data_IF_941920717169
#
_entry.id   IF_941920717169
#
_cell.length_a   1.000
_cell.length_b   1.000
_cell.length_c   1.000
_cell.angle_alpha   90.00
_cell.angle_beta   90.00
_cell.angle_gamma   90.00
#
_symmetry.space_group_name_H-M   'P 1'
#
loop_
_entity.id
_entity.type
_entity.pdbx_description
1 polymer ?
#
# COMPACT_ATOMS: atom_id res chain seq x y z
N UNK A 1 11.97 39.88 -8.32
CA UNK A 1 10.71 38.68 -8.16
C UNK A 1 11.28 37.93 -7.30
N UNK A 2 11.23 37.50 -6.24
CA UNK A 2 11.38 36.56 -5.48
C UNK A 2 10.36 35.18 -5.64
N UNK A 3 11.11 34.43 -6.46
CA UNK A 3 10.69 32.96 -6.98
C UNK A 3 9.81 32.37 -5.83
N UNK A 4 8.54 31.90 -6.30
CA UNK A 4 8.23 31.50 -5.61
C UNK A 4 9.03 29.60 -5.31
N UNK A 5 9.11 29.33 -4.25
CA UNK A 5 9.79 27.94 -4.44
C UNK A 5 8.78 27.49 -3.61
N UNK A 6 8.17 26.63 -4.64
CA UNK A 6 7.00 25.49 -3.75
C UNK A 6 7.32 24.47 -3.11
N UNK A 7 7.28 24.62 -1.70
CA UNK A 7 7.10 23.77 -0.82
C UNK A 7 7.04 22.15 -1.64
N UNK A 8 8.14 21.13 -1.67
CA UNK A 8 8.20 20.07 -1.97
C UNK A 8 7.38 19.40 -0.66
N UNK A 9 6.17 19.94 -0.67
CA UNK A 9 5.36 19.35 0.17
C UNK A 9 5.05 17.98 -0.05
N UNK A 10 5.10 16.97 0.92
CA UNK A 10 4.78 15.68 1.00
C UNK A 10 3.18 15.71 0.02
N UNK A 11 2.47 15.91 -0.45
CA UNK A 11 0.89 16.07 -0.95
C UNK A 11 0.57 15.23 -1.64
N UNK A 12 1.30 13.61 -1.58
CA UNK A 12 1.03 12.82 -2.36
C UNK A 12 1.77 11.26 -1.57
N UNK A 13 1.14 10.94 -0.66
CA UNK A 13 2.22 9.84 -0.20
C UNK A 13 2.36 8.62 -0.75
N UNK A 14 1.68 8.21 -1.78
CA UNK A 14 1.08 6.96 -1.89
C UNK A 14 1.58 7.62 -3.24
N UNK A 15 1.60 8.52 -4.33
CA UNK A 15 2.39 8.24 -5.40
C UNK A 15 3.91 8.42 -5.55
N UNK A 16 4.64 9.13 -3.78
CA UNK A 16 5.92 8.72 -3.75
C UNK A 16 5.89 7.50 -3.21
N UNK A 17 5.48 6.81 -2.45
CA UNK A 17 5.71 5.55 -2.10
C UNK A 17 5.94 4.78 -3.26
N UNK A 18 5.10 4.91 -4.56
CA UNK A 18 4.95 4.10 -5.84
C UNK A 18 6.32 4.13 -6.64
N UNK A 19 7.04 5.44 -6.58
CA UNK A 19 7.97 6.16 -7.31
C UNK A 19 9.22 5.31 -6.47
N UNK A 20 9.24 5.78 -4.90
CA UNK A 20 10.04 5.05 -4.35
C UNK A 20 10.54 3.11 -4.95
N UNK A 21 9.02 2.28 -4.55
CA UNK A 21 9.25 1.08 -5.06
C UNK A 21 10.02 0.68 -6.69
N UNK A 22 9.25 1.39 -7.34
CA UNK A 22 9.99 1.83 -8.56
C UNK A 22 11.54 1.78 -8.87
N UNK A 23 12.38 2.90 -8.04
CA UNK A 23 13.84 3.04 -7.91
C UNK A 23 14.39 2.36 -7.34
N UNK A 24 13.76 1.62 -6.33
CA UNK A 24 14.07 0.31 -5.53
C UNK A 24 14.07 -0.80 -5.94
N UNK A 25 13.37 -1.23 -6.98
CA UNK A 25 13.04 -2.58 -7.38
C UNK A 25 14.76 -2.80 -8.51
N UNK A 26 14.87 -4.58 -8.08
CA UNK A 26 16.14 -5.04 -9.34
C UNK A 26 16.63 -4.23 -10.32
N UNK A 27 14.91 -4.75 -11.06
CA UNK A 27 14.66 -3.87 -12.76
C UNK A 27 15.02 -2.68 -13.11
N UNK A 28 15.39 -1.89 -12.17
CA UNK A 28 15.52 -0.29 -12.17
C UNK A 28 17.01 -0.61 -13.46
N UNK A 29 16.93 0.76 -14.25
CA UNK A 29 17.74 0.60 -15.60
C UNK A 29 18.75 1.43 -14.60
N UNK A 30 19.81 0.96 -14.69
CA UNK A 30 21.17 1.67 -14.47
C UNK A 30 21.71 2.92 -15.77
N UNK A 31 21.06 2.66 -16.62
CA UNK A 31 21.38 3.56 -17.81
C UNK A 31 20.59 4.30 -18.33
N UNK A 32 20.30 5.46 -18.86
CA UNK A 32 19.40 6.41 -19.47
C UNK A 32 18.71 5.87 -20.39
N UNK A 33 17.48 5.41 -20.32
CA UNK A 33 16.73 5.00 -22.03
C UNK A 33 17.42 5.87 -23.25
N UNK A 34 17.09 4.87 -24.32
CA UNK A 34 17.40 5.57 -25.50
C UNK A 34 16.90 5.95 -26.23
N UNK A 35 15.22 5.78 -25.88
CA UNK A 35 14.15 6.22 -27.02
C UNK A 35 12.98 6.79 -25.73
N UNK A 36 11.92 7.59 -25.99
CA UNK A 36 10.94 7.72 -25.44
C UNK A 36 9.90 6.49 -24.98
N UNK A 37 10.08 5.85 -26.19
CA UNK A 37 9.48 4.47 -26.33
C UNK A 37 9.76 3.67 -25.47
N UNK A 38 11.02 3.41 -25.79
CA UNK A 38 11.90 2.41 -24.02
C UNK A 38 11.27 3.04 -22.92
N UNK A 39 11.36 4.12 -22.82
CA UNK A 39 10.82 4.66 -21.13
C UNK A 39 9.63 3.79 -21.18
N UNK A 40 8.46 4.26 -21.93
CA UNK A 40 7.34 4.21 -21.82
C UNK A 40 6.77 2.72 -21.39
N UNK A 41 7.70 1.75 -22.40
CA UNK A 41 7.42 -0.02 -22.42
C UNK A 41 8.24 -0.23 -20.71
N UNK A 42 9.25 0.60 -20.66
CA UNK A 42 9.78 -0.29 -19.25
C UNK A 42 8.53 -0.03 -17.78
N UNK A 43 8.42 0.79 -18.04
CA UNK A 43 7.07 1.53 -17.54
C UNK A 43 5.73 0.86 -17.70
N UNK A 44 5.60 0.52 -18.50
CA UNK A 44 4.29 -0.47 -18.67
C UNK A 44 4.46 -1.55 -17.61
N UNK A 45 5.81 -2.15 -17.70
CA UNK A 45 6.18 -3.53 -17.42
C UNK A 45 6.38 -4.00 -16.13
N UNK A 46 6.49 -2.55 -15.64
CA UNK A 46 7.06 -2.41 -14.19
C UNK A 46 5.73 -2.06 -13.24
N UNK A 47 4.55 -1.43 -13.74
CA UNK A 47 2.93 -1.48 -13.87
C UNK A 47 2.28 -2.57 -13.74
N UNK A 48 2.73 -3.16 -14.68
CA UNK A 48 2.10 -4.80 -14.51
C UNK A 48 2.61 -5.68 -13.62
N UNK A 49 3.74 -5.99 -13.27
CA UNK A 49 4.61 -6.18 -12.15
C UNK A 49 3.96 -6.18 -11.22
N UNK A 50 4.32 -4.49 -10.70
CA UNK A 50 3.60 -3.88 -9.35
C UNK A 50 2.05 -4.34 -9.32
N UNK A 51 1.37 -4.74 -10.19
CA UNK A 51 -0.37 -4.52 -9.76
C UNK A 51 -0.51 -6.18 -9.91
N UNK A 52 -0.04 -7.33 -10.68
CA UNK A 52 -0.24 -8.54 -10.94
C UNK A 52 0.53 -9.48 -10.28
N UNK A 53 2.14 -9.01 -9.90
CA UNK A 53 2.51 -9.91 -9.20
C UNK A 53 3.56 -9.64 -8.01
N UNK A 54 3.25 -8.18 -7.87
CA UNK A 54 4.50 -7.77 -6.72
C UNK A 54 3.16 -7.90 -5.47
N UNK A 55 3.98 -8.92 -4.24
CA UNK A 55 3.08 -8.94 -2.79
C UNK A 55 3.47 -7.72 -2.11
N UNK A 56 2.77 -6.65 -1.63
CA UNK A 56 2.51 -5.75 -0.66
C UNK A 56 2.17 -5.80 0.32
N UNK A 57 3.65 -5.89 1.29
CA UNK A 57 3.71 -5.93 2.86
C UNK A 57 2.71 -5.27 3.39
N UNK A 58 2.13 -3.92 2.89
CA UNK A 58 1.22 -2.86 3.72
C UNK A 58 0.08 -3.69 3.27
N UNK A 59 -0.35 -4.54 2.58
CA UNK A 59 -1.79 -5.15 2.48
C UNK A 59 -1.82 -6.69 2.34
N UNK A 60 -0.85 -7.20 3.65
CA UNK A 60 -0.57 -8.77 3.88
C UNK A 60 0.01 -9.59 2.59
N UNK A 61 0.49 -8.71 1.93
CA UNK A 61 1.30 -9.76 0.82
C UNK A 61 0.39 -10.03 -0.15
N UNK A 62 -0.43 -9.48 -0.27
CA UNK A 62 -1.53 -9.43 -1.33
C UNK A 62 -1.28 -8.67 -2.73
N UNK A 63 -1.56 -8.93 -3.56
CA UNK A 63 -1.31 -8.17 -4.64
C UNK A 63 -2.25 -7.13 -5.54
N UNK A 64 -2.01 -5.89 -5.66
CA UNK A 64 -3.21 -5.05 -5.94
C UNK A 64 -4.39 -5.20 -6.76
N UNK A 65 -4.32 -5.90 -7.77
CA UNK A 65 -5.37 -6.53 -8.74
C UNK A 65 -5.50 -7.08 -7.72
N UNK A 66 -5.50 -8.22 -7.12
CA UNK A 66 -6.40 -9.31 -5.98
C UNK A 66 -7.07 -8.05 -5.33
N UNK A 67 -6.68 -7.19 -4.55
CA UNK A 67 -7.24 -6.32 -3.41
C UNK A 67 -8.94 -5.56 -4.73
N UNK A 68 -7.99 -5.23 -5.50
CA UNK A 68 -9.47 -3.99 -6.42
C UNK A 68 -10.09 -5.07 -6.92
N UNK A 69 -10.14 -6.47 -7.03
CA UNK A 69 -10.96 -7.54 -7.60
C UNK A 69 -12.06 -7.77 -6.27
N UNK A 70 -11.46 -7.82 -4.90
CA UNK A 70 -12.58 -8.11 -3.68
C UNK A 70 -11.85 -9.59 -3.21
N UNK A 71 -11.02 -10.28 -4.03
CA UNK A 71 -10.71 -11.92 -4.14
C UNK A 71 -10.11 -11.91 -2.51
N UNK A 72 -9.21 -10.31 -2.14
CA UNK A 72 -7.92 -10.61 -1.16
C UNK A 72 -8.69 -11.76 0.10
N UNK A 73 -9.81 -11.29 0.59
CA UNK A 73 -10.21 -12.23 1.67
C UNK A 73 -10.38 -14.01 1.61
N UNK A 74 -10.66 -14.23 0.09
CA UNK A 74 -10.16 -15.68 -0.21
C UNK A 74 -8.94 -15.99 -0.16
N UNK A 75 -7.87 -15.00 -0.46
CA UNK A 75 -6.23 -15.52 -0.31
C UNK A 75 -6.10 -15.55 0.92
N UNK A 76 -6.09 -14.57 1.67
CA UNK A 76 -5.49 -14.62 2.86
C UNK A 76 -6.36 -15.63 4.16
N UNK A 77 -7.60 -15.80 3.90
CA UNK A 77 -8.10 -16.76 4.53
C UNK A 77 -7.28 -18.44 4.38
N UNK A 78 -7.13 -18.70 3.25
CA UNK A 78 -6.21 -20.04 2.62
C UNK A 78 -5.20 -19.91 3.52
N UNK A 79 -4.06 -18.80 3.50
CA UNK A 79 -2.53 -18.27 3.88
C UNK A 79 -2.76 -18.87 5.73
N UNK A 80 -3.46 -18.36 6.32
CA UNK A 80 -3.95 -18.58 7.66
C UNK A 80 -4.30 -19.78 7.79
N UNK A 81 -5.09 -20.85 7.14
CA UNK A 81 -5.27 -22.61 7.31
C UNK A 81 -3.53 -22.80 6.83
N UNK A 82 -2.86 -22.35 5.92
CA UNK A 82 -1.84 -23.35 6.15
C UNK A 82 -0.42 -22.67 7.01
N UNK A 83 -1.02 -21.22 8.10
CA UNK A 83 -0.06 -21.25 9.00
C UNK A 83 -0.69 -21.62 9.89
N UNK A 84 -1.52 -22.11 9.93
CA UNK A 84 -2.29 -22.68 11.19
C UNK A 84 -2.08 -24.37 11.27
N UNK A 85 -2.38 -24.99 9.91
CA UNK A 85 -1.49 -26.41 9.58
C UNK A 85 -0.31 -26.79 10.14
N UNK A 86 0.77 -25.75 9.62
CA UNK A 86 2.10 -25.57 9.52
C UNK A 86 2.32 -25.66 11.65
N UNK A 87 1.83 -24.70 12.03
CA UNK A 87 2.02 -24.56 13.67
C UNK A 87 1.68 -25.60 14.48
N UNK A 88 0.56 -26.72 13.86
CA UNK A 88 0.15 -27.62 14.36
C UNK A 88 0.64 -28.88 14.25
N UNK A 89 1.60 -28.73 12.91
CA UNK A 89 2.18 -29.80 12.63
C UNK A 89 4.07 -29.96 13.75
N UNK A 90 4.25 -28.67 13.95
CA UNK A 90 5.87 -28.47 14.46
C UNK A 90 5.33 -27.67 15.85
N UNK A 91 4.53 -27.84 17.28
CA UNK A 91 4.36 -26.99 18.29
C UNK A 91 6.62 -26.72 18.63
N UNK A 92 6.98 -26.95 18.87
CA UNK A 92 8.34 -26.49 19.29
C UNK A 92 8.33 -25.27 18.71
N UNK A 93 8.20 -25.38 17.71
CA UNK A 93 8.63 -24.08 16.71
C UNK A 93 7.58 -22.91 17.02
N UNK A 94 6.11 -23.19 17.63
CA UNK A 94 5.54 -22.43 17.27
C UNK A 94 4.48 -21.76 18.71
N UNK A 95 6.14 -21.53 19.55
CA UNK A 95 5.30 -20.86 20.83
C UNK A 95 4.99 -19.50 20.46
N UNK A 96 5.08 -18.79 19.29
CA UNK A 96 4.40 -17.40 18.97
C UNK A 96 3.24 -17.84 18.05
N UNK A 97 2.11 -16.70 18.05
CA UNK A 97 1.17 -16.52 17.03
C UNK A 97 1.55 -16.23 15.60
N UNK A 98 0.50 -16.93 15.12
CA UNK A 98 0.41 -16.79 13.42
C UNK A 98 0.67 -15.75 13.07
N UNK A 99 1.25 -15.46 12.08
CA UNK A 99 1.00 -14.15 11.21
C UNK A 99 -0.07 -13.48 11.29
N UNK A 100 -0.64 -12.52 11.32
CA UNK A 100 -1.81 -11.41 11.05
C UNK A 100 -2.22 -11.48 9.45
N UNK A 101 -3.51 -12.26 9.37
CA UNK A 101 -3.66 -12.68 7.78
C UNK A 101 -5.26 -12.02 7.85
N UNK A 102 -5.79 -10.85 8.42
CA UNK A 102 -6.84 -9.71 8.27
C UNK A 102 -6.62 -8.58 7.00
N UNK A 103 -7.13 -9.01 6.52
CA UNK A 103 -7.41 -7.74 5.41
C UNK A 103 -7.44 -6.19 5.81
N UNK A 104 -6.48 -5.67 5.42
CA UNK A 104 -6.27 -4.22 5.94
C UNK A 104 -7.54 -3.41 5.56
N UNK A 105 -8.32 -2.57 6.46
CA UNK A 105 -8.89 -1.65 6.39
C UNK A 105 -8.32 -0.85 5.39
N UNK A 106 -9.74 0.34 5.25
CA UNK A 106 -9.85 1.69 4.61
C UNK A 106 -8.52 2.77 5.43
N UNK A 107 -7.24 2.87 4.58
CA UNK A 107 -6.99 4.46 5.22
C UNK A 107 -7.02 5.46 4.83
N UNK A 108 -7.49 6.63 5.36
CA UNK A 108 -7.59 8.38 4.55
C UNK A 108 -6.61 9.57 4.93
N UNK A 109 -5.96 9.49 3.51
CA UNK A 109 -4.78 10.44 3.96
C UNK A 109 -5.20 11.89 4.77
N UNK A 110 -5.95 12.20 4.47
CA UNK A 110 -6.24 13.48 5.71
C UNK A 110 -7.63 12.92 6.18
N UNK A 111 -7.99 12.36 7.10
CA UNK A 111 -9.09 12.18 8.00
C UNK A 111 -9.91 13.85 7.99
N UNK A 112 -11.16 13.51 7.90
CA UNK A 112 -11.89 14.83 8.48
C UNK A 112 -11.95 14.76 9.99
N UNK A 113 -11.70 16.16 10.49
CA UNK A 113 -11.86 16.37 11.83
C UNK A 113 -13.36 16.19 11.81
N UNK A 114 -13.97 15.25 13.00
CA UNK A 114 -14.90 14.61 13.31
C UNK A 114 -15.67 16.02 13.64
N UNK A 115 -17.14 16.40 12.92
CA UNK A 115 -17.73 17.49 12.90
C UNK A 115 -18.62 17.64 14.73
N UNK A 116 -17.59 17.61 15.83
CA UNK A 116 -18.15 17.44 17.14
C UNK A 116 -17.93 18.76 17.52
N UNK A 117 -17.13 19.62 17.60
CA UNK A 117 -17.15 20.88 18.39
C UNK A 117 -17.76 21.96 17.85
N UNK A 118 -18.97 21.94 16.82
CA UNK A 118 -19.93 22.63 16.55
C UNK A 118 -21.03 23.03 16.74
N UNK A 119 -21.33 22.10 17.74
CA UNK A 119 -22.67 22.04 18.75
C UNK A 119 -22.47 22.78 19.84
N UNK A 120 -21.72 23.18 20.55
CA UNK A 120 -21.54 23.78 21.87
C UNK A 120 -21.84 25.38 22.17
N UNK A 121 -21.29 26.29 20.49
CA UNK A 121 -21.46 27.95 20.57
C UNK A 121 -23.03 28.12 20.16
N UNK A 122 -24.26 27.47 20.19
CA UNK A 122 -25.20 27.71 19.92
C UNK A 122 -26.08 27.92 21.25
N UNK A 123 -25.80 26.93 22.19
CA UNK A 123 -26.67 27.10 23.46
C UNK A 123 -26.44 28.17 24.56
N UNK A 124 -25.58 29.38 23.98
CA UNK A 124 -25.22 30.44 25.39
C UNK A 124 -25.82 31.83 24.79
N UNK A 125 -26.88 31.80 23.86
CA UNK A 125 -27.36 33.16 23.20
C UNK A 125 -28.82 32.72 23.38
N UNK A 126 -29.20 32.11 24.23
CA UNK A 126 -30.88 32.74 24.45
C UNK A 126 -31.19 33.11 25.99
#
# INVERSE_FOLDING_TARGET
MPSQSFPCGNDNPYSESLFGTMKYTPAFPSKPFESLDAAREWVYEFVHWYNEEHRHSGIQFVIPAQRHNGVERSVLAKRDAVYQAAKQRTPKRGSRGTRNWEPVGDVWLNPENDVSEETEIKDEAA
#
